data_IF_456227325043
#
_entry.id   IF_456227325043
#
_cell.length_a   1.000
_cell.length_b   1.000
_cell.length_c   1.000
_cell.angle_alpha   90.00
_cell.angle_beta   90.00
_cell.angle_gamma   90.00
#
_symmetry.space_group_name_H-M   'P 1'
#
loop_
_entity.id
_entity.type
_entity.pdbx_description
1 polymer ?
#
# COMPACT_ATOMS: atom_id res chain seq x y z
N UNK A 1 14.96 -6.38 6.19
CA UNK A 1 13.86 -5.07 6.80
C UNK A 1 12.58 -5.86 7.26
N UNK A 2 12.25 -5.55 8.45
CA UNK A 2 11.06 -6.46 8.39
C UNK A 2 9.61 -5.52 8.18
N UNK A 3 8.86 -6.37 8.37
CA UNK A 3 7.58 -5.86 8.36
C UNK A 3 6.87 -5.15 9.07
N UNK A 4 7.63 -5.18 10.85
CA UNK A 4 7.58 -4.76 11.51
C UNK A 4 7.68 -3.35 11.82
N UNK A 5 9.34 -3.14 11.28
CA UNK A 5 10.51 -1.91 11.35
C UNK A 5 9.28 -1.14 10.07
N UNK A 6 8.87 -1.51 9.22
CA UNK A 6 8.44 -0.49 8.27
C UNK A 6 7.02 0.17 8.70
N UNK A 7 6.02 -0.97 9.34
CA UNK A 7 5.08 -0.38 9.67
C UNK A 7 5.49 0.57 10.89
N UNK A 8 6.38 0.37 11.71
CA UNK A 8 7.01 1.32 12.89
C UNK A 8 6.97 2.04 11.64
N UNK A 9 8.38 2.80 10.79
CA UNK A 9 8.15 4.05 10.13
C UNK A 9 7.12 4.59 9.79
N UNK A 10 5.80 3.93 9.46
CA UNK A 10 4.29 4.54 9.38
C UNK A 10 4.01 5.16 10.23
N UNK A 11 4.12 4.89 12.14
CA UNK A 11 3.36 4.94 12.74
C UNK A 11 2.64 3.68 12.98
N UNK A 12 2.18 2.63 12.33
CA UNK A 12 1.46 1.66 12.36
C UNK A 12 2.24 0.52 12.73
N UNK A 13 3.20 0.35 13.75
CA UNK A 13 3.56 -0.61 14.19
C UNK A 13 2.35 -1.88 14.98
N UNK A 14 1.42 -1.35 15.21
CA UNK A 14 -0.09 -2.08 15.86
C UNK A 14 -0.25 -3.24 15.06
N UNK A 15 -0.13 -2.83 13.79
CA UNK A 15 -0.38 -3.93 12.74
C UNK A 15 0.58 -5.20 12.41
N UNK A 16 1.73 -5.26 12.86
CA UNK A 16 3.09 -6.24 12.67
C UNK A 16 2.61 -7.44 13.13
N UNK A 17 1.75 -7.40 14.39
CA UNK A 17 1.28 -8.90 14.70
C UNK A 17 0.55 -9.24 13.99
N UNK A 18 -0.62 -8.74 13.41
CA UNK A 18 -1.24 -9.41 12.71
C UNK A 18 -1.12 -9.64 11.03
N UNK A 19 -0.05 -9.00 10.37
CA UNK A 19 0.92 -9.42 9.50
C UNK A 19 1.70 -10.56 9.75
N UNK A 20 2.85 -10.12 10.40
CA UNK A 20 3.37 -11.60 11.03
C UNK A 20 2.27 -12.64 11.12
N UNK A 21 1.15 -13.22 12.11
CA UNK A 21 0.11 -13.99 11.69
C UNK A 21 -0.45 -14.63 10.43
N UNK A 22 -0.45 -13.83 9.23
CA UNK A 22 -1.02 -13.76 8.22
C UNK A 22 0.29 -14.07 6.93
N UNK A 23 1.47 -14.71 7.35
CA UNK A 23 2.76 -14.61 6.78
C UNK A 23 3.01 -13.55 5.57
N UNK A 24 2.64 -12.36 6.20
CA UNK A 24 3.39 -11.08 5.12
C UNK A 24 4.15 -10.27 5.75
N UNK A 25 5.41 -10.63 5.10
CA UNK A 25 6.26 -9.76 4.42
C UNK A 25 6.27 -8.95 3.59
N UNK A 26 7.35 -8.05 3.71
CA UNK A 26 7.76 -6.67 2.80
C UNK A 26 8.33 -6.95 1.46
N UNK A 27 8.48 -8.59 1.14
CA UNK A 27 8.71 -9.13 0.07
C UNK A 27 6.97 -8.93 -1.00
N UNK A 28 5.96 -8.97 0.18
CA UNK A 28 4.59 -9.57 -0.76
C UNK A 28 3.76 -8.22 -0.53
N UNK A 29 4.17 -6.95 0.17
CA UNK A 29 3.69 -6.16 0.48
C UNK A 29 3.52 -4.96 -1.01
N UNK A 30 3.36 -5.39 -2.23
CA UNK A 30 3.50 -4.69 -3.38
C UNK A 30 2.77 -5.53 -4.06
N UNK A 31 2.54 -6.78 -3.27
CA UNK A 31 1.27 -7.53 -4.24
C UNK A 31 0.19 -7.40 -3.43
N UNK A 32 -0.12 -6.66 -2.36
CA UNK A 32 -1.29 -6.78 -1.64
C UNK A 32 -2.23 -5.04 -2.20
N UNK A 33 -3.50 -5.71 -2.13
CA UNK A 33 -4.49 -4.87 -2.65
C UNK A 33 -5.55 -3.92 -1.57
N UNK A 34 -6.05 -3.23 -1.39
CA UNK A 34 -6.92 -2.08 -0.68
C UNK A 34 -7.60 -3.64 0.17
N UNK A 35 -8.47 -4.34 -0.77
CA UNK A 35 -9.48 -5.77 -0.14
C UNK A 35 -8.46 -6.80 0.61
N UNK A 36 -6.71 -6.72 0.69
CA UNK A 36 -6.31 -7.94 1.71
C UNK A 36 -6.36 -6.72 3.27
N UNK A 37 -6.18 -5.48 2.30
CA UNK A 37 -5.55 -4.95 4.05
C UNK A 37 -6.92 -4.91 4.69
N UNK A 38 -7.86 -4.85 3.65
CA UNK A 38 -10.09 -4.56 4.47
C UNK A 38 -10.22 -5.79 5.40
N UNK A 39 -9.58 -7.18 4.58
CA UNK A 39 -9.29 -9.13 5.32
C UNK A 39 -8.79 -8.72 6.76
N UNK A 40 -8.05 -7.91 6.38
CA UNK A 40 -6.66 -7.75 7.72
C UNK A 40 -7.61 -7.00 9.24
N UNK A 41 -8.47 -6.43 8.33
CA UNK A 41 -9.17 -5.00 9.55
C UNK A 41 -8.41 -3.79 9.85
N UNK A 42 -7.78 -3.50 8.93
CA UNK A 42 -6.88 -2.10 8.62
C UNK A 42 -7.82 -0.80 8.31
N UNK A 43 -7.93 0.07 9.28
CA UNK A 43 -8.75 1.21 9.32
C UNK A 43 -8.38 1.96 8.05
N UNK A 44 -9.58 2.39 6.99
CA UNK A 44 -9.60 2.67 5.34
C UNK A 44 -7.98 3.89 5.77
N UNK A 45 -7.66 5.02 6.58
CA UNK A 45 -7.51 5.82 6.43
C UNK A 45 -5.87 4.94 6.32
N UNK A 46 -5.59 4.04 7.50
CA UNK A 46 -4.42 3.27 7.34
C UNK A 46 -3.63 2.75 6.26
N UNK A 47 -4.85 2.13 5.53
CA UNK A 47 -4.94 1.57 4.14
C UNK A 47 -4.58 2.58 3.17
N UNK A 48 -4.89 3.46 3.28
CA UNK A 48 -4.52 4.81 2.24
C UNK A 48 -2.44 5.10 2.51
N UNK A 49 -2.61 5.02 3.75
CA UNK A 49 -1.36 5.29 4.10
C UNK A 49 -0.57 4.18 3.88
N UNK A 50 -0.71 2.78 3.99
CA UNK A 50 0.19 2.36 3.59
C UNK A 50 0.53 2.14 1.92
N UNK A 51 -0.67 1.72 1.46
CA UNK A 51 -0.79 1.87 -0.45
C UNK A 51 0.22 2.89 -0.79
N UNK A 52 0.20 4.06 -0.36
CA UNK A 52 1.08 5.28 -0.23
C UNK A 52 2.28 4.66 -0.17
N UNK A 53 2.76 4.28 0.81
CA UNK A 53 4.62 4.08 1.18
C UNK A 53 4.20 2.59 0.60
N UNK A 54 3.72 1.77 0.59
CA UNK A 54 4.02 0.83 -0.75
C UNK A 54 4.53 1.22 -2.16
N UNK A 55 3.59 2.37 -2.41
CA UNK A 55 3.99 3.01 -4.26
C UNK A 55 5.41 3.34 -4.12
N UNK A 56 6.18 3.74 -2.88
CA UNK A 56 7.07 4.48 -2.63
C UNK A 56 8.60 3.17 -2.48
N UNK A 57 8.16 2.14 -2.54
CA UNK A 57 9.19 1.00 -2.25
C UNK A 57 9.07 0.15 -3.30
N UNK A 58 8.16 0.77 -4.56
CA UNK A 58 7.81 -0.53 -5.71
C UNK A 58 8.75 0.98 -7.01
N UNK A 59 9.79 0.77 -7.42
CA UNK A 59 9.91 1.81 -8.23
C UNK A 59 9.12 1.63 -9.30
N UNK A 60 9.06 0.39 -9.78
CA UNK A 60 8.35 -0.05 -10.58
C UNK A 60 6.67 -0.18 -11.01
N UNK A 61 5.91 0.36 -9.72
CA UNK A 61 4.81 0.94 -9.57
C UNK A 61 4.07 2.34 -10.16
N UNK A 62 5.60 3.02 -10.68
CA UNK A 62 5.51 4.31 -10.90
C UNK A 62 4.80 4.59 -12.57
N UNK A 63 5.20 3.14 -13.28
CA UNK A 63 4.63 2.67 -14.43
C UNK A 63 3.18 1.98 -14.68
N UNK A 64 2.59 2.13 -13.51
CA UNK A 64 1.75 1.84 -13.47
C UNK A 64 0.33 2.04 -13.04
N UNK A 65 0.28 3.62 -12.77
CA UNK A 65 -0.94 4.02 -12.65
C UNK A 65 -1.63 4.74 -13.89
N UNK A 66 -2.42 3.87 -14.35
CA UNK A 66 -3.04 4.43 -15.71
C UNK A 66 -4.25 5.98 -15.20
N UNK A 67 -2.79 6.81 -14.48
CA UNK A 67 -4.18 7.95 -14.07
C UNK A 67 -5.21 8.22 -15.61
N UNK A 68 -6.65 8.08 -15.34
CA UNK A 68 -7.27 8.78 -16.55
C UNK A 68 -6.89 9.87 -17.25
N UNK A 69 -6.48 10.12 -18.00
CA UNK A 69 -6.07 11.30 -18.46
C UNK A 69 -7.47 12.23 -17.99
N UNK A 70 -6.92 13.34 -17.81
CA UNK A 70 -7.97 14.49 -17.39
C UNK A 70 -7.32 15.37 -18.32
N UNK A 71 -8.53 15.20 -19.04
CA UNK A 71 -9.05 16.73 -20.61
C UNK A 71 -8.18 17.19 -21.03
N UNK A 72 -7.58 16.63 -22.50
CA UNK A 72 -7.79 17.76 -23.48
C UNK A 72 -8.95 18.18 -23.99
N UNK A 73 -9.55 19.76 -23.28
CA UNK A 73 -10.38 20.34 -23.83
C UNK A 73 -9.56 20.41 -25.30
N UNK A 74 -10.62 20.37 -26.44
CA UNK A 74 -9.91 20.39 -27.73
C UNK A 74 -11.21 20.15 -29.12
N UNK A 75 -11.94 20.25 -29.45
CA UNK A 75 -12.60 20.26 -31.05
C UNK A 75 -13.79 21.46 -30.84
N UNK A 76 -13.32 22.29 -31.74
CA UNK A 76 -13.97 23.09 -32.17
C UNK A 76 -14.92 24.07 -32.37
#
# INVERSE_FOLDING_TARGET
MQIAEWLEKLGLAQYAERFAQNGIDIGVLPELMDEDFDKLGVLLGHRRKMLRAIADLDPAALIASPAPPQSLTEKR
#
